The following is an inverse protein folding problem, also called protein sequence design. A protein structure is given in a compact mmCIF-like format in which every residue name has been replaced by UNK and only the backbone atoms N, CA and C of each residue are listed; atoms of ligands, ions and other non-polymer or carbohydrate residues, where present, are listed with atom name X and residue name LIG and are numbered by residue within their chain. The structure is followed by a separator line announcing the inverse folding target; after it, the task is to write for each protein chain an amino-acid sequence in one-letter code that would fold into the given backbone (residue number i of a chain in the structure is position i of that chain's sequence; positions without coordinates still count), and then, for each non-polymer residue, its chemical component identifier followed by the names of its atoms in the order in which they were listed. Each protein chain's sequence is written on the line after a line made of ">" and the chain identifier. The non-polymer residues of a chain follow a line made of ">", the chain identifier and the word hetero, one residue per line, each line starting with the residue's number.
data_IF_141778184378
#
_entry.id   IF_141778184378
#
_cell.length_a   1.000
_cell.length_b   1.000
_cell.length_c   1.000
_cell.angle_alpha   90.00
_cell.angle_beta   90.00
_cell.angle_gamma   90.00
#
_symmetry.space_group_name_H-M   'P 1'
#
loop_
_entity.id
_entity.type
_entity.pdbx_description
1 polymer ?
#
# COMPACT_ATOMS: atom_id res chain seq x y z
N UNK A 1 -7.54 -19.95 -28.07
CA UNK A 1 -8.02 -19.33 -26.53
C UNK A 1 -7.04 -19.94 -25.58
N UNK A 2 -5.99 -18.63 -25.32
CA UNK A 2 -4.31 -19.15 -24.58
C UNK A 2 -5.41 -19.23 -23.62
N UNK A 3 -4.84 -21.27 -22.75
CA UNK A 3 -5.58 -21.96 -21.63
C UNK A 3 -4.60 -21.44 -20.69
N UNK A 4 -4.92 -20.51 -19.36
CA UNK A 4 -4.10 -20.65 -18.32
C UNK A 4 -3.61 -21.64 -17.74
N UNK A 5 -2.69 -21.88 -16.89
CA UNK A 5 -2.41 -23.26 -16.27
C UNK A 5 -3.27 -22.80 -15.23
N UNK A 6 -4.00 -24.28 -14.46
CA UNK A 6 -4.90 -24.25 -13.70
C UNK A 6 -4.32 -23.71 -12.49
N UNK A 7 -5.25 -22.87 -11.82
CA UNK A 7 -4.42 -22.74 -10.26
C UNK A 7 -4.20 -23.86 -9.39
N UNK A 8 -3.51 -24.11 -8.68
CA UNK A 8 -2.87 -24.84 -7.17
C UNK A 8 -4.32 -25.69 -6.59
N UNK A 9 -4.27 -26.37 -6.56
CA UNK A 9 -5.64 -26.92 -5.27
C UNK A 9 -6.00 -25.93 -4.63
N UNK A 10 -4.81 -24.88 -3.59
CA UNK A 10 -5.00 -24.85 -1.97
C UNK A 10 -5.13 -23.25 -2.79
N UNK A 11 -4.85 -22.65 -3.58
CA UNK A 11 -4.84 -21.30 -4.03
C UNK A 11 -6.85 -21.71 -4.74
N UNK A 12 -7.36 -22.58 -5.25
CA UNK A 12 -8.29 -22.37 -5.96
C UNK A 12 -9.38 -22.95 -4.86
N UNK A 13 -9.03 -23.20 -3.85
CA UNK A 13 -9.90 -23.65 -2.63
C UNK A 13 -10.38 -22.43 -1.68
N UNK A 14 -9.50 -21.55 -2.20
CA UNK A 14 -9.47 -19.99 -1.10
C UNK A 14 -10.84 -19.06 -1.14
N UNK A 15 -11.56 -18.74 -0.35
CA UNK A 15 -12.72 -18.00 -0.41
C UNK A 15 -12.66 -16.84 -1.15
N UNK A 16 -13.48 -16.39 -2.26
CA UNK A 16 -12.99 -14.70 -2.54
C UNK A 16 -14.25 -13.79 -1.74
N UNK A 17 -13.65 -13.94 -0.73
CA UNK A 17 -14.35 -12.95 0.71
C UNK A 17 -13.04 -11.54 0.75
N UNK A 18 -13.75 -10.72 0.93
CA UNK A 18 -12.75 -9.57 0.97
C UNK A 18 -13.18 -9.08 2.47
N UNK A 19 -12.58 -9.39 3.27
CA UNK A 19 -12.95 -8.98 4.89
C UNK A 19 -12.95 -7.08 5.21
N UNK A 20 -12.25 -6.47 3.97
CA UNK A 20 -12.52 -5.01 4.37
C UNK A 20 -12.79 -4.55 3.28
N UNK A 21 -13.37 -3.79 3.66
CA UNK A 21 -14.14 -2.42 2.12
C UNK A 21 -12.74 -1.15 2.03
N UNK A 22 -11.86 -1.05 1.09
CA UNK A 22 -10.94 0.02 1.54
C UNK A 22 -11.47 1.20 1.17
N UNK A 23 -11.13 2.65 2.24
CA UNK A 23 -11.78 4.03 1.78
C UNK A 23 -12.04 4.78 0.68
N UNK A 24 -11.17 4.29 -0.51
CA UNK A 24 -11.22 4.82 -1.63
C UNK A 24 -12.71 4.20 -2.64
N UNK A 25 -12.94 2.65 -2.33
CA UNK A 25 -14.20 2.38 -2.60
C UNK A 25 -15.12 3.08 -2.32
N UNK A 26 -15.23 2.95 -0.86
CA UNK A 26 -16.32 3.70 0.20
C UNK A 26 -16.65 5.07 -0.61
N UNK A 27 -15.61 6.09 -1.10
CA UNK A 27 -15.49 7.39 -1.60
C UNK A 27 -16.12 7.54 -2.68
N UNK A 28 -15.81 6.61 -3.92
CA UNK A 28 -16.89 5.97 -4.94
C UNK A 28 -17.72 5.54 -4.63
N UNK A 29 -18.63 4.71 -3.68
CA UNK A 29 -20.09 4.50 -3.88
C UNK A 29 -20.16 5.18 -3.11
N UNK A 30 -20.10 6.13 -2.49
CA UNK A 30 -20.88 7.56 -1.49
C UNK A 30 -20.80 8.78 -2.64
N UNK A 31 -20.13 8.65 -3.82
CA UNK A 31 -20.04 9.68 -4.83
C UNK A 31 -18.99 10.85 -3.88
N UNK A 32 -18.14 10.65 -2.98
CA UNK A 32 -18.19 12.19 -1.93
C UNK A 32 -16.78 11.46 -1.17
N UNK A 33 -15.60 12.38 -1.45
CA UNK A 33 -14.54 12.08 -0.07
C UNK A 33 -15.22 12.12 0.96
N UNK A 34 -14.40 11.74 2.11
CA UNK A 34 -14.81 11.68 3.43
C UNK A 34 -14.14 13.21 4.02
N UNK A 35 -15.40 13.56 5.21
CA UNK A 35 -14.89 14.75 6.05
C UNK A 35 -13.52 14.83 6.53
N UNK A 36 -13.83 12.99 7.31
CA UNK A 36 -12.52 12.81 8.25
C UNK A 36 -12.48 11.52 7.95
N UNK A 37 -11.09 10.87 7.32
CA UNK A 37 -10.66 9.79 7.14
C UNK A 37 -9.34 8.59 8.75
N UNK A 38 -10.72 8.33 9.57
CA UNK A 38 -10.18 7.68 10.65
C UNK A 38 -10.67 6.42 11.20
N UNK A 39 -10.88 5.14 9.79
CA UNK A 39 -11.77 4.25 9.90
C UNK A 39 -10.30 3.23 10.20
N UNK A 40 -8.61 3.64 9.19
CA UNK A 40 -8.30 2.55 8.74
C UNK A 40 -6.96 2.83 9.94
N UNK A 41 -7.50 3.42 10.81
CA UNK A 41 -5.65 3.92 11.56
C UNK A 41 -4.56 4.23 11.52
N UNK A 42 -4.62 5.08 10.15
CA UNK A 42 -4.41 5.86 9.33
C UNK A 42 -3.16 7.28 10.00
N UNK A 43 -2.29 7.20 10.41
CA UNK A 43 -1.90 9.10 11.08
C UNK A 43 -2.19 10.15 10.41
N UNK A 44 -3.33 10.90 10.22
CA UNK A 44 -3.80 12.09 9.88
C UNK A 44 -2.82 13.07 9.96
N UNK A 45 -1.70 13.36 11.18
CA UNK A 45 -0.99 13.65 10.89
C UNK A 45 -0.10 13.92 10.02
N UNK A 46 0.38 12.67 9.44
CA UNK A 46 1.77 13.14 8.22
C UNK A 46 2.38 12.70 8.98
N UNK A 47 3.55 12.20 8.20
CA UNK A 47 5.14 12.15 8.80
C UNK A 47 5.90 13.29 9.15
N UNK A 48 6.69 13.61 9.64
CA UNK A 48 8.06 14.61 10.12
C UNK A 48 8.41 15.66 8.72
N UNK A 49 8.37 16.63 8.65
CA UNK A 49 8.71 17.68 7.88
C UNK A 49 9.99 17.18 6.83
N UNK A 50 11.24 16.88 7.73
CA UNK A 50 12.37 16.32 7.35
C UNK A 50 12.25 15.06 6.78
N UNK A 51 11.37 13.94 7.11
CA UNK A 51 11.16 12.83 6.69
C UNK A 51 10.61 13.14 4.88
N UNK A 52 9.86 14.37 4.68
CA UNK A 52 9.25 14.62 3.41
C UNK A 52 10.12 15.11 2.25
N UNK A 53 10.85 15.98 3.30
CA UNK A 53 12.34 17.01 2.45
C UNK A 53 13.90 15.51 2.28
N UNK A 54 13.36 14.65 2.84
CA UNK A 54 14.63 13.68 2.78
C UNK A 54 14.19 12.48 1.88
N UNK A 55 12.86 12.28 1.38
CA UNK A 55 12.45 11.56 0.56
C UNK A 55 12.42 12.11 -0.99
N UNK A 56 11.73 13.23 -0.94
CA UNK A 56 12.24 14.16 -2.14
C UNK A 56 13.49 14.37 -2.46
N UNK A 57 14.59 14.73 -1.94
CA UNK A 57 15.98 15.37 -1.85
C UNK A 57 16.41 13.26 -2.62
N UNK A 58 15.91 12.30 -2.17
CA UNK A 58 16.58 10.92 -3.01
C UNK A 58 15.96 10.05 -3.36
N UNK A 59 15.00 10.91 -4.60
CA UNK A 59 14.16 10.56 -5.21
C UNK A 59 14.46 10.33 -6.54
N UNK A 60 16.00 10.81 -6.87
CA UNK A 60 16.70 10.40 -7.82
C UNK A 60 17.74 9.23 -8.08
N UNK A 61 17.55 8.86 -6.61
CA UNK A 61 18.28 7.88 -6.89
C UNK A 61 17.71 6.30 -6.42
N UNK A 62 16.38 6.55 -6.40
CA UNK A 62 15.07 5.28 -5.98
C UNK A 62 15.49 4.53 -7.39
N UNK A 63 15.90 4.23 -8.34
CA UNK A 63 16.61 3.15 -9.23
C UNK A 63 16.69 2.09 -8.88
N UNK A 64 18.11 2.62 -7.89
CA UNK A 64 18.52 1.73 -7.22
C UNK A 64 18.22 0.06 -6.57
N UNK A 65 17.74 -1.05 -6.18
CA UNK A 65 17.80 -1.77 -5.23
C UNK A 65 18.21 -1.32 -3.65
N UNK A 66 17.47 -1.41 -3.08
CA UNK A 66 17.87 -1.38 -1.63
C UNK A 66 18.71 -1.86 -0.81
N UNK A 67 19.45 -1.55 -0.44
CA UNK A 67 20.68 -2.03 0.88
C UNK A 67 20.39 -3.70 1.01
N UNK A 68 20.87 -4.73 0.65
CA UNK A 68 19.93 -6.02 1.37
C UNK A 68 20.19 -6.04 2.20
N UNK A 69 21.28 -5.69 3.30
CA UNK A 69 21.69 -5.94 4.73
C UNK A 69 21.15 -5.15 5.79
N UNK A 70 20.41 -4.18 4.63
CA UNK A 70 19.14 -2.76 5.54
C UNK A 70 20.25 -2.17 6.83
N UNK A 71 21.99 -1.79 6.31
CA UNK A 71 22.82 -1.65 7.05
C UNK A 71 22.33 -0.34 8.08
N UNK A 72 21.98 0.78 7.14
CA UNK A 72 21.64 2.26 7.61
C UNK A 72 20.83 1.86 8.41
N UNK A 73 19.92 1.48 8.42
CA UNK A 73 18.27 1.46 8.84
C UNK A 73 18.44 0.75 10.48
N UNK A 74 19.78 -0.16 10.63
CA UNK A 74 19.84 -1.29 11.69
C UNK A 74 20.59 -0.44 12.59
N UNK A 75 21.29 0.92 12.11
CA UNK A 75 21.97 1.69 12.98
C UNK A 75 21.02 3.09 13.96
#
# INVERSE_FOLDING_TARGET
>A
MRQRPPLTPIISALPSTVPFVGPEAQERDRGRAFRARIGANESSFGPSPRVIARMAGIAGDMWMYCDPDNHDLKL
#
